data_IF_111220351661
#
_entry.id   IF_111220351661
#
_cell.length_a   1.000
_cell.length_b   1.000
_cell.length_c   1.000
_cell.angle_alpha   90.00
_cell.angle_beta   90.00
_cell.angle_gamma   90.00
#
_symmetry.space_group_name_H-M   'P 1'
#
loop_
_entity.id
_entity.type
_entity.pdbx_description
1 polymer ?
#
# COMPACT_ATOMS: atom_id res chain seq x y z
N UNK A 1 -23.71 -24.73 -1.06
CA UNK A 1 -24.16 -23.58 -2.01
C UNK A 1 -22.31 -22.54 -2.41
N UNK A 2 -21.72 -23.34 -3.64
CA UNK A 2 -20.41 -22.28 -3.63
C UNK A 2 -20.71 -21.21 -4.12
N UNK A 3 -19.50 -20.04 -3.36
CA UNK A 3 -19.86 -18.96 -3.46
C UNK A 3 -19.55 -18.70 -5.11
N UNK A 4 -20.28 -17.16 -4.89
CA UNK A 4 -20.42 -16.97 -6.90
C UNK A 4 -19.09 -16.08 -7.02
N UNK A 5 -18.64 -16.33 -8.07
CA UNK A 5 -17.12 -16.07 -8.59
C UNK A 5 -17.25 -14.32 -8.89
N UNK A 6 -16.38 -13.90 -8.10
CA UNK A 6 -16.08 -12.00 -8.36
C UNK A 6 -15.38 -11.78 -9.88
N UNK A 7 -15.92 -10.84 -10.07
CA UNK A 7 -16.20 -9.93 -11.59
C UNK A 7 -14.82 -10.10 -12.12
N UNK A 8 -13.89 -10.23 -11.11
CA UNK A 8 -12.23 -10.01 -11.19
C UNK A 8 -11.44 -11.23 -11.84
N UNK A 9 -12.83 -12.24 -10.96
CA UNK A 9 -12.05 -13.80 -11.55
C UNK A 9 -12.72 -14.16 -12.45
N UNK A 10 -13.68 -13.65 -13.11
CA UNK A 10 -14.61 -13.91 -14.45
C UNK A 10 -13.71 -13.34 -15.54
N UNK A 11 -13.47 -12.27 -15.36
CA UNK A 11 -12.85 -11.06 -16.14
C UNK A 11 -11.26 -12.25 -16.59
N UNK A 12 -10.52 -12.69 -15.82
CA UNK A 12 -9.63 -13.39 -16.02
C UNK A 12 -10.05 -14.56 -16.38
N UNK A 13 -10.97 -15.55 -16.21
CA UNK A 13 -11.26 -16.62 -16.98
C UNK A 13 -11.66 -16.12 -18.57
N UNK A 14 -12.56 -14.88 -19.00
CA UNK A 14 -13.13 -14.95 -20.14
C UNK A 14 -12.18 -13.84 -21.01
N UNK A 15 -11.07 -13.46 -20.25
CA UNK A 15 -9.79 -12.92 -21.04
C UNK A 15 -8.73 -14.19 -21.52
N UNK A 16 -8.76 -15.26 -20.95
CA UNK A 16 -7.89 -16.59 -21.23
C UNK A 16 -8.99 -17.57 -22.37
N UNK A 17 -9.90 -17.44 -22.09
CA UNK A 17 -10.95 -18.34 -22.76
C UNK A 17 -10.90 -16.99 -24.26
N UNK A 18 -11.06 -16.44 -24.47
CA UNK A 18 -11.17 -15.25 -25.41
C UNK A 18 -9.75 -15.21 -26.27
N UNK A 19 -8.65 -15.97 -25.21
CA UNK A 19 -7.38 -15.93 -26.45
C UNK A 19 -7.83 -17.33 -27.33
N UNK A 20 -8.02 -18.27 -26.65
CA UNK A 20 -8.22 -19.61 -27.19
C UNK A 20 -9.08 -19.37 -28.53
N UNK A 21 -10.33 -18.96 -28.42
CA UNK A 21 -11.18 -18.42 -29.32
C UNK A 21 -10.73 -17.49 -31.04
N UNK A 22 -9.85 -16.91 -30.23
CA UNK A 22 -9.10 -15.83 -30.94
C UNK A 22 -7.78 -16.83 -32.07
N UNK A 23 -7.07 -17.99 -31.07
CA UNK A 23 -6.47 -18.59 -31.81
C UNK A 23 -7.33 -19.92 -32.60
N UNK A 24 -8.56 -20.26 -32.28
CA UNK A 24 -9.29 -21.17 -33.07
C UNK A 24 -9.94 -20.56 -34.39
N UNK A 25 -9.90 -19.16 -34.46
CA UNK A 25 -10.43 -18.81 -35.46
C UNK A 25 -9.07 -18.28 -36.61
N UNK A 26 -8.04 -17.86 -35.75
CA UNK A 26 -6.64 -17.87 -36.53
C UNK A 26 -7.02 -19.05 -37.24
N UNK A 27 -6.62 -19.83 -36.73
CA UNK A 27 -6.27 -21.31 -37.67
C UNK A 27 -7.46 -22.25 -38.28
N UNK A 28 -8.69 -21.19 -38.33
CA UNK A 28 -10.01 -21.64 -39.25
C UNK A 28 -10.83 -23.00 -38.51
N UNK A 29 -10.76 -23.28 -37.40
CA UNK A 29 -11.39 -24.09 -36.58
C UNK A 29 -12.77 -23.73 -36.20
N UNK A 30 -13.07 -22.54 -35.73
CA UNK A 30 -14.43 -21.74 -35.57
C UNK A 30 -14.49 -20.60 -36.14
N UNK A 31 -15.63 -19.96 -37.22
CA UNK A 31 -16.50 -19.45 -37.45
C UNK A 31 -16.38 -17.82 -36.51
N UNK A 32 -15.92 -16.55 -37.04
CA UNK A 32 -15.78 -15.45 -35.66
C UNK A 32 -16.94 -15.28 -35.34
N UNK A 33 -18.28 -15.54 -36.45
CA UNK A 33 -19.41 -15.80 -35.47
C UNK A 33 -20.05 -16.50 -35.09
N UNK A 34 -18.86 -17.27 -34.92
CA UNK A 34 -19.75 -19.04 -33.72
C UNK A 34 -18.85 -18.71 -32.35
N UNK A 35 -18.02 -17.52 -32.26
CA UNK A 35 -17.25 -17.46 -31.32
C UNK A 35 -18.32 -17.03 -29.79
N UNK A 36 -18.68 -17.73 -28.62
CA UNK A 36 -19.29 -17.40 -27.71
C UNK A 36 -19.18 -15.77 -27.19
N UNK A 37 -20.04 -14.88 -26.76
CA UNK A 37 -20.21 -13.85 -25.93
C UNK A 37 -19.87 -14.01 -24.52
N UNK A 38 -18.31 -13.54 -24.10
CA UNK A 38 -17.99 -14.01 -22.24
C UNK A 38 -18.61 -13.20 -21.53
N UNK A 39 -19.74 -13.06 -21.26
CA UNK A 39 -20.65 -12.06 -20.68
C UNK A 39 -19.74 -12.37 -18.75
N UNK A 40 -19.62 -11.45 -18.72
CA UNK A 40 -19.47 -10.96 -16.64
C UNK A 40 -20.51 -10.37 -16.13
N UNK A 41 -21.02 -11.25 -15.26
CA UNK A 41 -22.21 -11.47 -13.91
C UNK A 41 -21.42 -11.58 -12.47
N UNK A 42 -20.70 -11.78 -12.24
CA UNK A 42 -19.87 -11.47 -11.02
C UNK A 42 -19.72 -10.08 -10.53
N UNK A 43 -20.18 -10.56 -9.01
CA UNK A 43 -19.62 -9.02 -8.55
C UNK A 43 -18.70 -8.04 -8.36
N UNK A 44 -18.77 -7.15 -8.27
CA UNK A 44 -18.11 -6.31 -8.63
C UNK A 44 -17.05 -6.07 -6.94
N UNK A 45 -16.12 -6.17 -7.37
CA UNK A 45 -15.03 -5.95 -6.21
C UNK A 45 -15.13 -4.98 -5.82
N UNK A 46 -15.25 -4.79 -4.39
CA UNK A 46 -15.06 -3.81 -3.34
C UNK A 46 -13.84 -2.38 -3.07
N UNK A 47 -13.52 -1.75 -2.82
CA UNK A 47 -12.02 -1.07 -2.36
C UNK A 47 -11.65 -2.19 -1.37
N UNK A 48 -10.75 -2.49 -0.76
CA UNK A 48 -9.79 -2.69 0.52
C UNK A 48 -10.21 -1.73 1.41
N UNK A 49 -10.37 -2.25 2.63
CA UNK A 49 -10.18 -0.80 3.41
C UNK A 49 -9.21 -0.36 3.57
N UNK A 50 -9.16 1.08 4.09
CA UNK A 50 -7.99 1.30 5.18
C UNK A 50 -7.55 1.17 6.34
N UNK A 51 -6.68 1.86 7.05
CA UNK A 51 -6.87 2.40 8.69
C UNK A 51 -7.00 3.71 8.64
N UNK A 52 -8.13 4.15 9.36
CA UNK A 52 -8.08 5.47 9.96
C UNK A 52 -6.95 6.39 10.69
N UNK A 53 -6.42 7.53 10.44
CA UNK A 53 -5.63 7.93 11.67
C UNK A 53 -5.70 7.49 13.03
N UNK A 54 -6.74 7.42 13.68
CA UNK A 54 -6.84 6.75 15.03
C UNK A 54 -6.46 5.27 15.05
N UNK A 55 -7.06 4.49 14.12
CA UNK A 55 -6.54 3.27 13.80
C UNK A 55 -5.17 2.85 13.80
N UNK A 56 -4.77 3.51 12.53
CA UNK A 56 -3.00 3.61 12.67
C UNK A 56 -2.43 4.21 13.78
N UNK A 57 -2.36 5.29 14.04
CA UNK A 57 -1.81 5.48 15.57
C UNK A 57 -2.32 4.25 16.83
N UNK A 58 -3.41 4.15 17.05
CA UNK A 58 -3.72 2.60 17.70
C UNK A 58 -2.59 1.53 17.47
N UNK A 59 -2.68 0.96 16.15
CA UNK A 59 -1.83 0.08 15.60
C UNK A 59 -0.21 0.47 16.30
N UNK A 60 0.46 1.39 15.91
CA UNK A 60 1.91 2.25 15.66
C UNK A 60 1.72 1.75 17.65
N UNK A 61 0.60 2.69 18.42
CA UNK A 61 0.87 2.17 20.05
C UNK A 61 1.25 0.80 20.25
N UNK A 62 0.41 0.20 19.65
CA UNK A 62 0.26 -1.34 20.14
C UNK A 62 1.31 -2.21 19.81
N UNK A 63 2.31 -1.75 19.32
CA UNK A 63 3.17 -2.71 18.21
C UNK A 63 4.17 -3.04 19.21
N UNK A 64 5.02 -1.89 20.21
CA UNK A 64 6.16 -2.21 20.65
C UNK A 64 5.86 -3.32 21.51
N UNK A 65 4.62 -3.59 22.79
CA UNK A 65 3.74 -4.57 23.47
C UNK A 65 3.68 -6.09 23.06
N UNK A 66 2.83 -5.68 21.62
CA UNK A 66 3.06 -6.94 21.12
C UNK A 66 3.93 -7.69 20.55
N UNK A 67 4.82 -6.89 19.90
CA UNK A 67 6.40 -7.64 19.75
C UNK A 67 6.81 -8.30 21.02
N UNK A 68 6.94 -7.74 21.99
CA UNK A 68 7.59 -7.71 23.53
C UNK A 68 6.87 -9.39 24.00
N UNK A 69 5.83 -9.29 23.75
CA UNK A 69 4.74 -10.69 23.86
C UNK A 69 4.97 -12.00 23.27
N UNK A 70 6.11 -12.00 22.25
CA UNK A 70 6.15 -13.06 21.73
C UNK A 70 7.35 -13.96 22.55
N UNK A 71 7.18 -15.13 21.51
CA UNK A 71 8.56 -15.76 22.22
C UNK A 71 9.60 -15.36 21.57
N UNK A 72 10.96 -15.70 22.32
CA UNK A 72 12.34 -15.18 22.01
C UNK A 72 12.91 -16.09 20.83
N UNK A 73 13.63 -15.47 19.86
CA UNK A 73 14.34 -15.82 18.97
C UNK A 73 13.18 -15.64 17.62
N UNK A 74 13.81 -16.39 16.82
CA UNK A 74 13.18 -16.47 15.01
C UNK A 74 11.34 -15.26 15.16
N UNK A 75 10.12 -16.24 16.14
CA UNK A 75 9.15 -15.28 16.25
C UNK A 75 9.22 -14.29 16.75
N UNK A 76 10.23 -13.20 17.57
CA UNK A 76 10.21 -12.03 17.87
C UNK A 76 11.01 -11.01 16.57
N UNK A 77 11.62 -11.84 15.76
CA UNK A 77 12.70 -11.11 14.91
C UNK A 77 11.65 -11.01 13.76
N UNK A 78 10.60 -12.19 13.35
CA UNK A 78 9.48 -11.68 12.46
C UNK A 78 8.60 -10.40 12.89
N UNK A 79 8.34 -10.36 14.47
CA UNK A 79 7.54 -9.46 14.81
C UNK A 79 8.54 -7.34 14.66
N UNK A 80 9.39 -8.15 14.83
CA UNK A 80 10.59 -6.49 14.62
C UNK A 80 10.87 -6.23 12.68
N UNK A 81 10.34 -7.18 12.20
CA UNK A 81 10.56 -6.93 10.86
C UNK A 81 9.04 -6.63 9.77
N UNK A 82 8.34 -7.37 10.48
CA UNK A 82 6.92 -7.02 10.00
C UNK A 82 6.50 -5.54 10.92
N UNK A 83 6.64 -5.14 11.73
CA UNK A 83 6.76 -3.76 12.20
C UNK A 83 7.15 -3.05 11.47
N UNK A 84 8.21 -2.72 11.12
CA UNK A 84 9.58 -2.06 9.96
C UNK A 84 8.83 -2.16 8.69
N UNK A 85 8.18 -2.95 7.70
CA UNK A 85 7.76 -3.32 6.90
C UNK A 85 6.34 -2.49 7.08
N UNK A 86 5.25 -2.94 8.03
CA UNK A 86 4.46 -2.09 7.86
C UNK A 86 4.23 -0.39 7.65
N UNK A 87 5.70 -0.12 8.65
CA UNK A 87 5.89 1.37 8.73
C UNK A 87 6.11 1.81 7.11
N UNK A 88 7.60 1.04 6.40
CA UNK A 88 7.35 1.74 5.34
C UNK A 88 6.80 1.76 4.48
N UNK A 89 5.52 0.77 4.45
CA UNK A 89 4.72 0.29 3.25
C UNK A 89 3.59 1.71 4.03
N UNK A 90 3.37 1.97 4.65
CA UNK A 90 2.40 3.05 5.35
C UNK A 90 3.04 4.60 4.31
N UNK A 91 4.37 4.33 4.48
CA UNK A 91 5.01 5.77 4.16
C UNK A 91 5.36 6.14 3.01
N UNK A 92 5.43 4.57 2.00
CA UNK A 92 5.97 4.40 0.46
C UNK A 92 4.46 4.76 -0.59
N UNK A 93 3.89 3.27 0.20
CA UNK A 93 2.40 3.57 -0.64
C UNK A 93 2.70 2.32 -1.80
N UNK A 94 4.13 1.74 -1.83
CA UNK A 94 4.47 0.73 -3.00
C UNK A 94 3.41 -0.53 -2.68
N UNK A 95 3.23 -1.31 -3.31
CA UNK A 95 2.50 -2.94 -3.79
C UNK A 95 3.39 -3.94 -2.60
N UNK A 96 2.35 -4.32 -1.75
CA UNK A 96 2.66 -5.67 -0.93
C UNK A 96 3.03 -7.16 -2.26
N UNK A 97 4.17 -7.46 -1.90
CA UNK A 97 4.69 -8.69 -3.08
C UNK A 97 5.69 -8.59 -3.83
N UNK A 98 4.94 -8.11 -5.05
CA UNK A 98 6.13 -7.47 -5.87
C UNK A 98 7.10 -6.73 -6.10
N UNK A 99 6.72 -5.66 -5.24
CA UNK A 99 7.25 -4.58 -4.68
C UNK A 99 8.21 -4.45 -4.07
N UNK A 100 7.42 -4.19 -3.11
CA UNK A 100 8.41 -4.49 -1.56
C UNK A 100 9.03 -5.67 -1.26
N UNK A 101 8.49 -7.08 -1.72
CA UNK A 101 9.00 -8.07 -1.58
C UNK A 101 10.81 -8.06 -2.33
N UNK A 102 10.37 -7.75 -3.32
CA UNK A 102 11.62 -7.92 -4.46
C UNK A 102 12.48 -6.38 -4.25
N UNK A 103 12.17 -5.47 -3.00
CA UNK A 103 12.98 -4.41 -2.67
C UNK A 103 14.86 -4.74 -2.08
N UNK A 104 15.51 -4.49 -2.30
CA UNK A 104 17.34 -4.66 -2.28
C UNK A 104 17.77 -3.63 -2.22
N UNK A 105 18.80 -3.54 -1.18
CA UNK A 105 19.60 -2.44 -0.72
C UNK A 105 20.33 -1.70 -1.79
N UNK A 106 20.35 -2.12 -3.07
CA UNK A 106 20.92 -1.59 -3.81
C UNK A 106 19.75 -0.54 -5.10
N UNK A 107 18.60 -0.88 -4.72
CA UNK A 107 17.42 0.38 -5.34
C UNK A 107 17.19 1.42 -3.77
N UNK A 108 17.91 1.74 -3.13
CA UNK A 108 17.57 2.61 -2.04
C UNK A 108 18.71 3.52 -2.43
N UNK A 109 18.44 4.85 -2.11
CA UNK A 109 19.35 5.80 -2.61
C UNK A 109 18.82 7.23 -1.53
N UNK A 110 20.16 7.59 -1.05
CA UNK A 110 19.87 8.78 -0.25
C UNK A 110 20.40 10.12 -1.71
N UNK A 111 19.30 11.20 -1.25
CA UNK A 111 20.21 12.30 -1.94
C UNK A 111 19.47 13.70 -1.45
N UNK A 112 20.81 14.81 -1.47
CA UNK A 112 20.24 16.36 -0.66
C UNK A 112 20.22 17.00 -1.80
N UNK A 113 18.93 17.88 -1.78
CA UNK A 113 18.59 18.93 -2.62
C UNK A 113 18.31 20.14 -2.04
N UNK A 114 18.35 21.43 -1.75
CA UNK A 114 18.22 22.27 -0.95
C UNK A 114 18.64 22.40 0.61
N UNK A 115 19.63 21.72 0.96
CA UNK A 115 20.06 21.15 2.55
C UNK A 115 19.26 19.94 3.03
N UNK A 116 18.42 19.68 2.23
CA UNK A 116 17.49 18.78 2.55
C UNK A 116 17.47 17.37 2.53
N UNK A 117 17.28 16.43 3.12
CA UNK A 117 17.99 14.74 2.68
C UNK A 117 16.60 14.07 2.37
N UNK A 118 16.72 13.27 1.60
CA UNK A 118 15.52 12.72 0.64
C UNK A 118 16.16 11.07 0.66
N UNK A 119 14.74 10.43 0.66
CA UNK A 119 15.20 8.58 0.32
C UNK A 119 14.40 8.64 -0.70
N UNK A 120 14.87 7.87 -1.71
CA UNK A 120 14.34 7.61 -2.74
C UNK A 120 14.13 5.53 -3.17
N UNK A 121 13.11 5.01 -3.33
CA UNK A 121 13.72 3.76 -3.44
C UNK A 121 13.06 3.52 -5.24
N UNK A 122 13.57 2.87 -6.04
CA UNK A 122 13.40 2.23 -7.27
C UNK A 122 12.91 0.97 -6.99
N UNK A 123 11.15 0.68 -7.43
CA UNK A 123 10.61 -0.32 -7.21
C UNK A 123 10.42 -1.08 -8.45
N UNK A 124 10.23 -2.30 -8.64
CA UNK A 124 9.65 -2.73 -9.74
C UNK A 124 8.56 -3.78 -9.56
N UNK A 125 7.30 -3.79 -10.31
CA UNK A 125 6.04 -4.67 -10.26
C UNK A 125 5.55 -4.83 -11.58
N UNK A 126 4.79 -4.85 -11.54
CA UNK A 126 3.25 -5.14 -12.81
C UNK A 126 3.08 -4.61 -14.00
N UNK A 127 3.42 -3.24 -13.47
CA UNK A 127 3.50 -2.00 -14.43
C UNK A 127 4.45 -1.47 -14.50
N UNK A 128 5.87 -1.77 -14.49
CA UNK A 128 7.13 -1.58 -15.14
C UNK A 128 7.73 -1.32 -13.22
N UNK A 129 8.95 -0.52 -13.89
CA UNK A 129 9.98 0.07 -13.19
C UNK A 129 9.47 1.51 -12.26
N UNK A 130 9.29 2.07 -11.57
CA UNK A 130 9.46 3.49 -11.09
C UNK A 130 10.41 4.15 -9.84
N UNK A 131 10.64 5.04 -9.18
CA UNK A 131 10.80 5.38 -8.61
C UNK A 131 9.96 6.22 -8.00
N UNK A 132 9.74 5.75 -6.19
CA UNK A 132 9.56 6.39 -5.10
C UNK A 132 9.84 7.32 -4.34
N UNK A 133 9.85 8.52 -4.02
CA UNK A 133 9.91 9.49 -2.48
C UNK A 133 9.45 8.72 -1.17
N UNK A 134 10.32 8.62 -0.21
CA UNK A 134 9.53 8.00 0.74
C UNK A 134 9.21 9.26 1.52
N UNK A 135 8.44 9.00 2.89
CA UNK A 135 8.28 10.14 3.64
C UNK A 135 9.50 10.12 4.58
N UNK A 136 9.81 10.98 5.31
CA UNK A 136 10.89 11.03 5.94
C UNK A 136 11.42 10.14 7.39
N UNK A 137 10.67 9.64 7.95
CA UNK A 137 10.33 8.92 8.57
C UNK A 137 10.60 7.47 8.34
N UNK A 138 11.03 6.95 6.94
CA UNK A 138 10.99 6.05 6.30
C UNK A 138 12.86 5.24 6.53
N UNK A 139 13.75 6.23 6.90
CA UNK A 139 15.32 6.29 6.57
C UNK A 139 15.28 5.26 8.47
N UNK A 140 14.63 6.06 9.22
CA UNK A 140 14.83 5.16 10.65
C UNK A 140 14.35 3.57 10.68
N UNK A 141 13.53 3.50 9.45
CA UNK A 141 12.62 1.95 9.72
C UNK A 141 13.66 1.30 9.00
N UNK A 142 14.53 1.72 8.10
CA UNK A 142 15.46 1.07 7.19
C UNK A 142 16.79 0.86 8.18
N UNK A 143 17.29 2.10 8.47
CA UNK A 143 18.12 1.58 9.74
C UNK A 143 17.89 0.51 10.94
N UNK A 144 16.94 0.76 11.36
CA UNK A 144 16.56 -0.43 12.31
C UNK A 144 16.79 -1.92 11.61
N UNK A 145 16.19 -2.03 10.24
CA UNK A 145 16.08 -3.41 9.65
C UNK A 145 17.61 -4.12 9.48
N UNK A 146 18.52 -2.52 8.93
CA UNK A 146 20.33 -2.65 8.71
C UNK A 146 20.53 -3.15 10.48
N UNK A 147 20.43 -2.48 11.40
CA UNK A 147 20.85 -2.68 12.54
C UNK A 147 20.68 -4.00 13.05
N UNK A 148 19.99 -4.57 13.04
CA UNK A 148 19.26 -6.36 12.96
C UNK A 148 19.99 -7.27 11.95
N UNK A 149 20.69 -6.68 10.73
CA UNK A 149 20.85 -7.40 10.04
C UNK A 149 22.55 -8.04 10.12
N UNK A 150 23.07 -8.97 10.25
CA UNK A 150 24.31 -9.77 10.98
C UNK A 150 25.13 -9.15 10.31
N UNK A 151 25.10 -9.51 8.91
CA UNK A 151 26.34 -9.76 7.78
C UNK A 151 26.58 -8.11 7.37
N UNK A 152 25.94 -7.30 7.47
CA UNK A 152 25.75 -5.86 6.94
C UNK A 152 25.86 -4.69 8.03
N UNK A 153 25.31 -5.48 9.36
CA UNK A 153 25.04 -3.86 10.59
C UNK A 153 26.76 -3.27 10.67
N UNK A 154 28.02 -4.06 10.54
CA UNK A 154 28.93 -3.36 10.76
C UNK A 154 29.61 -2.14 9.77
N UNK A 155 28.56 -2.64 8.31
CA UNK A 155 28.59 -1.33 7.18
C UNK A 155 27.99 -0.37 7.53
N UNK A 156 28.68 1.36 7.76
CA UNK A 156 27.74 2.55 7.96
C UNK A 156 26.91 2.88 6.86
N UNK A 157 25.37 3.25 6.93
CA UNK A 157 24.19 2.83 6.70
C UNK A 157 24.60 3.85 5.24
N UNK A 158 25.03 4.89 5.24
CA UNK A 158 25.31 5.89 4.18
C UNK A 158 25.92 4.92 3.38
N UNK A 159 27.00 4.29 3.76
CA UNK A 159 27.99 3.22 2.93
C UNK A 159 27.50 2.20 2.31
N UNK A 160 26.87 1.92 2.95
CA UNK A 160 25.71 0.59 2.56
C UNK A 160 24.83 1.29 1.34
N UNK A 161 24.53 1.97 1.28
CA UNK A 161 23.70 2.67 -0.03
C UNK A 161 24.66 2.94 -1.10
N UNK A 162 25.35 3.12 -0.78
CA UNK A 162 26.81 3.71 -1.73
C UNK A 162 27.33 2.86 -2.42
N UNK A 163 27.42 1.53 -1.28
CA UNK A 163 27.95 -0.03 -2.05
C UNK A 163 26.87 -0.25 -3.03
N UNK A 164 25.55 0.16 -2.84
CA UNK A 164 24.59 -0.81 -4.13
C UNK A 164 24.18 -2.30 -4.02
N UNK A 165 24.27 -2.64 -2.14
CA UNK A 165 24.75 -4.20 -2.26
C UNK A 165 23.34 -5.11 -2.46
N UNK A 166 23.70 -6.17 -3.35
CA UNK A 166 22.26 -6.71 -4.23
C UNK A 166 21.75 -8.20 -2.97
N UNK A 167 21.68 -7.33 -1.69
CA UNK A 167 20.84 -7.53 -0.79
C UNK A 167 19.42 -7.69 -0.52
N UNK A 168 18.40 -8.45 -0.02
CA UNK A 168 16.99 -8.34 0.08
C UNK A 168 16.77 -7.11 1.12
N UNK A 169 16.35 -6.14 1.63
CA UNK A 169 15.45 -5.37 2.62
C UNK A 169 14.80 -5.75 3.51
N UNK A 170 13.99 -6.71 3.16
CA UNK A 170 13.08 -7.30 4.00
C UNK A 170 13.16 -8.65 4.36
N UNK A 171 14.37 -8.79 5.36
CA UNK A 171 15.01 -10.26 5.57
C UNK A 171 15.03 -10.63 7.32
N UNK A 172 15.12 -11.55 7.70
CA UNK A 172 15.14 -11.77 8.99
C UNK A 172 16.90 -11.47 9.41
N UNK A 173 17.24 -11.16 10.87
CA UNK A 173 18.76 -11.18 11.25
C UNK A 173 20.29 -11.91 10.28
N UNK A 174 19.44 -13.64 10.69
CA UNK A 174 20.26 -14.38 9.72
C UNK A 174 20.25 -14.58 8.31
N UNK A 175 19.79 -13.30 7.26
CA UNK A 175 19.25 -13.42 6.00
C UNK A 175 18.46 -13.95 5.63
N UNK A 176 17.48 -14.43 6.35
CA UNK A 176 16.53 -15.60 5.50
C UNK A 176 15.46 -14.93 5.51
N UNK A 177 14.92 -14.88 4.06
CA UNK A 177 13.67 -13.87 3.71
C UNK A 177 12.43 -14.77 4.42
N UNK A 178 10.99 -13.93 4.87
CA UNK A 178 10.17 -14.38 5.09
C UNK A 178 9.60 -14.28 4.23
N UNK A 179 8.49 -15.57 4.10
CA UNK A 179 7.07 -15.66 3.34
C UNK A 179 5.67 -15.50 3.99
N UNK A 180 5.91 -15.44 5.30
CA UNK A 180 4.96 -15.00 6.15
C UNK A 180 4.97 -13.85 7.08
N UNK A 181 4.99 -12.75 6.37
CA UNK A 181 4.97 -11.08 6.48
C UNK A 181 3.65 -11.40 6.88
N UNK A 182 2.59 -11.61 6.06
CA UNK A 182 1.28 -11.25 6.02
C UNK A 182 0.56 -12.07 6.76
N UNK A 183 0.94 -13.16 8.07
CA UNK A 183 0.23 -14.21 8.49
C UNK A 183 1.07 -13.52 9.47
N UNK A 184 1.90 -12.57 10.25
CA UNK A 184 2.34 -11.88 11.40
C UNK A 184 1.65 -11.30 11.49
N UNK A 185 1.24 -10.32 10.25
CA UNK A 185 0.74 -9.06 10.49
C UNK A 185 -1.06 -9.65 10.68
N UNK A 186 -1.26 -10.00 10.15
CA UNK A 186 -3.08 -10.53 10.44
C UNK A 186 -3.02 -11.26 11.73
N UNK A 187 -2.23 -12.03 12.43
CA UNK A 187 -2.01 -12.10 13.95
C UNK A 187 -2.00 -10.48 14.34
N UNK A 188 -1.12 -9.75 14.17
CA UNK A 188 -0.90 -8.82 14.91
C UNK A 188 -2.69 -7.94 15.27
N UNK A 189 -3.03 -7.42 13.52
CA UNK A 189 -3.96 -6.65 13.73
C UNK A 189 -5.39 -7.11 14.38
N UNK A 190 -5.21 -8.83 14.23
CA UNK A 190 -6.62 -9.51 14.93
C UNK A 190 -6.19 -9.41 16.83
N UNK A 191 -5.41 -9.48 16.63
CA UNK A 191 -4.96 -9.35 18.77
C UNK A 191 -4.96 -8.01 18.98
N UNK A 192 -4.75 -7.00 17.71
CA UNK A 192 -5.14 -5.24 18.50
C UNK A 192 -6.51 -5.13 18.13
N UNK A 193 -7.14 -5.88 17.20
CA UNK A 193 -8.57 -5.36 16.94
C UNK A 193 -8.81 -4.67 16.40
N UNK A 194 -7.94 -4.68 15.19
CA UNK A 194 -7.76 -4.23 13.73
C UNK A 194 -8.42 -4.49 12.85
N UNK A 195 -8.61 -5.93 13.11
CA UNK A 195 -8.31 -6.38 11.71
C UNK A 195 -9.66 -6.18 10.76
N UNK A 196 -11.17 -6.44 11.20
CA UNK A 196 -12.29 -5.50 10.46
C UNK A 196 -12.68 -4.42 10.47
N UNK A 197 -12.58 -3.80 8.99
CA UNK A 197 -13.26 -2.61 9.28
C UNK A 197 -14.48 -2.08 9.76
N UNK A 198 -15.12 -1.31 10.68
CA UNK A 198 -16.27 -1.07 11.50
C UNK A 198 -17.09 -0.38 10.00
N UNK A 199 -16.60 0.06 9.42
CA UNK A 199 -17.39 0.75 8.27
C UNK A 199 -17.68 0.01 7.23
N UNK A 200 -16.87 -0.96 6.45
CA UNK A 200 -17.71 -1.77 5.47
C UNK A 200 -17.54 -3.65 5.95
N UNK A 201 -17.19 -3.98 7.23
CA UNK A 201 -17.23 -5.44 7.51
C UNK A 201 -16.05 -5.86 6.69
N UNK A 202 -15.30 -5.59 5.96
CA UNK A 202 -13.90 -6.25 5.17
C UNK A 202 -12.95 -6.32 6.25
N UNK A 203 -12.38 -7.16 5.88
CA UNK A 203 -10.76 -7.46 6.70
C UNK A 203 -9.73 -6.84 5.96
N UNK A 204 -8.74 -6.00 6.65
CA UNK A 204 -7.56 -5.13 6.53
C UNK A 204 -6.53 -6.30 5.88
N UNK A 205 -5.75 -6.36 5.25
CA UNK A 205 -4.70 -6.86 4.67
C UNK A 205 -3.45 -5.76 4.49
N UNK A 206 -2.20 -6.65 4.32
CA UNK A 206 -0.94 -5.62 3.85
C UNK A 206 -1.41 -4.47 2.98
N UNK A 207 -2.10 -4.65 1.96
CA UNK A 207 -2.79 -4.12 1.11
C UNK A 207 -3.53 -2.89 1.31
N UNK A 208 -3.79 -2.78 2.70
CA UNK A 208 -4.51 -1.98 3.49
C UNK A 208 -4.21 -0.70 3.75
N UNK A 209 -2.36 -0.91 3.68
CA UNK A 209 -1.44 -0.03 4.39
C UNK A 209 -1.08 1.03 2.50
N UNK A 210 -1.18 0.49 1.77
CA UNK A 210 -1.28 1.21 0.77
C UNK A 210 -2.21 2.09 0.26
N UNK A 211 -3.63 1.80 0.73
CA UNK A 211 -4.98 2.73 0.56
C UNK A 211 -4.72 3.56 1.82
N UNK A 212 -4.38 3.33 3.09
CA UNK A 212 -3.73 3.98 3.86
C UNK A 212 -3.20 5.02 3.72
N UNK A 213 -2.39 5.00 3.00
CA UNK A 213 -1.17 5.95 2.09
C UNK A 213 -1.75 6.88 1.33
N UNK A 214 -2.42 6.54 0.54
CA UNK A 214 -3.31 7.22 -0.20
C UNK A 214 -4.48 8.32 0.13
N UNK A 215 -4.77 7.42 1.62
CA UNK A 215 -6.32 8.46 1.56
C UNK A 215 -5.20 9.62 2.84
N UNK A 216 -3.81 9.50 2.99
CA UNK A 216 -3.33 10.46 4.09
C UNK A 216 -2.84 11.71 3.03
N UNK A 217 -2.11 10.71 2.35
CA UNK A 217 -1.63 12.02 1.05
C UNK A 217 -2.61 12.52 0.32
N UNK A 218 -3.77 12.32 0.44
CA UNK A 218 -4.90 13.22 -0.21
C UNK A 218 -5.41 14.13 1.17
N UNK A 219 -5.60 13.80 2.19
CA UNK A 219 -6.36 14.20 3.07
C UNK A 219 -5.56 15.30 3.69
N UNK A 220 -4.21 14.62 4.20
CA UNK A 220 -3.16 15.45 5.56
C UNK A 220 -1.97 16.21 4.98
N UNK A 221 -1.49 15.54 3.81
CA UNK A 221 -0.57 16.30 2.86
C UNK A 221 -1.14 17.12 1.59
N UNK A 222 -2.02 17.11 1.17
CA UNK A 222 -2.59 18.35 0.09
C UNK A 222 -2.11 17.18 -1.24
N UNK A 223 -1.14 16.43 -0.95
CA UNK A 223 -1.27 16.05 -2.53
C UNK A 223 -2.21 15.71 -3.65
N UNK A 224 -1.75 16.34 -4.83
CA UNK A 224 -2.56 16.13 -5.57
C UNK A 224 -2.95 15.06 -6.49
N UNK A 225 -3.76 14.65 -6.90
CA UNK A 225 -4.08 13.09 -7.39
C UNK A 225 -3.25 13.02 -8.84
N UNK A 226 -2.57 13.27 -9.49
CA UNK A 226 -1.35 13.04 -10.54
C UNK A 226 -0.08 12.74 -9.93
N UNK A 227 0.64 13.56 -9.01
CA UNK A 227 1.36 12.89 -8.28
C UNK A 227 1.34 11.53 -7.50
N UNK A 228 -0.18 11.58 -6.88
CA UNK A 228 -0.34 10.32 -6.29
C UNK A 228 -0.47 9.20 -6.97
N UNK A 229 -0.65 9.41 -8.38
CA UNK A 229 -0.74 8.24 -9.17
C UNK A 229 0.02 7.77 -9.47
N UNK A 230 1.32 8.62 -10.15
CA UNK A 230 2.93 8.25 -10.25
C UNK A 230 3.72 7.54 -9.15
N UNK A 231 3.21 8.85 -7.90
CA UNK A 231 4.13 7.78 -6.59
C UNK A 231 3.38 6.54 -6.59
N UNK A 232 1.88 6.42 -6.62
CA UNK A 232 1.42 4.60 -5.90
C UNK A 232 1.95 4.20 -7.37
N UNK A 233 2.32 4.55 -8.70
CA UNK A 233 2.05 3.45 -9.79
C UNK A 233 0.79 2.93 -10.54
N UNK A 234 0.09 3.96 -10.55
CA UNK A 234 -1.13 3.73 -11.04
C UNK A 234 -2.22 4.92 -11.95
N UNK A 235 -3.28 4.63 -12.66
CA UNK A 235 -3.22 5.63 -13.17
C UNK A 235 -4.42 6.56 -12.17
N UNK A 236 -4.50 8.03 -13.00
CA UNK A 236 -5.15 8.69 -12.42
C UNK A 236 -6.83 8.70 -12.37
N UNK A 237 -7.46 8.04 -13.48
CA UNK A 237 -8.86 7.22 -12.97
C UNK A 237 -8.94 5.58 -12.39
N UNK A 238 -7.60 5.51 -11.83
CA UNK A 238 -7.83 4.64 -10.78
C UNK A 238 -7.97 5.17 -9.24
N UNK A 239 -7.41 6.35 -9.39
CA UNK A 239 -7.39 7.18 -8.02
C UNK A 239 -8.76 7.49 -7.65
N UNK A 240 -9.06 8.21 -8.95
CA UNK A 240 -10.43 8.31 -8.87
C UNK A 240 -11.69 7.70 -8.51
N UNK A 241 -11.46 6.63 -9.13
CA UNK A 241 -12.46 5.37 -8.41
C UNK A 241 -12.32 4.87 -7.12
N UNK A 242 -10.88 5.06 -6.78
CA UNK A 242 -10.81 4.65 -5.07
C UNK A 242 -10.60 5.61 -4.20
N UNK A 243 -10.96 6.80 -4.41
CA UNK A 243 -10.49 8.10 -3.35
C UNK A 243 -11.67 8.69 -3.66
N UNK A 244 -12.65 9.12 -4.99
CA UNK A 244 -13.51 10.33 -5.70
C UNK A 244 -14.09 10.76 -4.47
N UNK A 245 -14.85 9.43 -3.13
CA UNK A 245 -15.49 9.96 -2.15
C UNK A 245 -14.56 10.49 -1.66
N UNK A 246 -13.73 10.97 -1.18
CA UNK A 246 -12.62 12.00 -0.01
C UNK A 246 -12.83 13.14 -0.65
N UNK A 247 -13.47 13.02 -2.09
CA UNK A 247 -13.22 14.93 -2.88
C UNK A 247 -14.51 15.93 -1.91
N UNK A 248 -15.32 15.81 -1.38
CA UNK A 248 -16.24 16.80 -0.52
C UNK A 248 -15.55 17.01 0.73
N UNK A 249 -14.39 16.08 1.42
CA UNK A 249 -13.57 16.31 2.66
C UNK A 249 -12.30 17.45 2.28
N UNK A 250 -12.11 17.17 0.84
CA UNK A 250 -10.51 17.66 0.28
C UNK A 250 -11.11 18.97 -0.16
N UNK A 251 -12.13 18.93 -0.48
CA UNK A 251 -12.67 20.50 -1.15
C UNK A 251 -13.61 21.18 0.00
N UNK A 252 -13.78 21.18 1.47
CA UNK A 252 -14.64 21.16 1.98
C UNK A 252 -14.57 23.03 1.83
N UNK A 253 -13.18 23.41 2.02
CA UNK A 253 -13.33 24.83 2.43
C UNK A 253 -14.25 25.50 1.22
N UNK A 254 -14.03 25.09 -0.14
CA UNK A 254 -14.82 25.47 -1.44
C UNK A 254 -16.15 25.22 -1.61
N UNK A 255 -16.48 24.22 -1.04
CA UNK A 255 -17.79 23.75 -1.34
C UNK A 255 -18.44 24.03 -0.62
N UNK A 256 -18.35 24.67 0.96
CA UNK A 256 -18.65 25.30 2.81
C UNK A 256 -19.10 26.75 1.69
N UNK A 257 -18.50 27.63 1.20
CA UNK A 257 -18.41 28.88 0.97
C UNK A 257 -17.80 29.73 2.01
N UNK A 258 -18.42 31.12 2.41
CA UNK A 258 -18.03 31.62 3.54
C UNK A 258 -17.85 30.44 4.96
N UNK A 259 -16.96 30.80 5.43
CA UNK A 259 -17.10 29.65 7.47
C UNK A 259 -18.18 30.65 7.98
N UNK A 260 -19.21 30.08 8.36
CA UNK A 260 -20.01 30.28 9.49
C UNK A 260 -19.39 30.24 10.02
N UNK A 261 -19.22 31.42 11.52
CA UNK A 261 -18.80 31.52 12.75
C UNK A 261 -19.89 31.18 13.84
N UNK A 262 -19.95 29.63 14.27
CA UNK A 262 -21.18 29.45 15.26
C UNK A 262 -21.05 30.06 16.20
N UNK A 263 -20.12 30.69 17.05
CA UNK A 263 -19.33 31.50 18.07
C UNK A 263 -20.22 32.96 17.69
N UNK A 264 -20.75 33.54 17.07
CA UNK A 264 -21.64 34.79 16.31
C UNK A 264 -22.84 34.34 16.18
N UNK A 265 -23.77 34.68 17.34
CA UNK A 265 -25.14 34.60 17.33
C UNK A 265 -25.58 35.61 16.43
N UNK A 266 -25.31 36.37 15.27
CA UNK A 266 -25.94 36.70 14.22
C UNK A 266 -26.10 36.30 13.19
N UNK A 267 -27.47 35.81 12.55
CA UNK A 267 -27.79 35.14 11.53
C UNK A 267 -28.09 36.65 11.13
N UNK A 268 -27.17 36.87 9.60
CA UNK A 268 -27.58 38.11 8.87
C UNK A 268 -28.29 37.26 7.61
N UNK A 269 -29.62 37.28 7.78
CA UNK A 269 -30.61 36.81 6.52
C UNK A 269 -30.16 37.47 5.24
N UNK A 270 -29.28 38.58 5.08
CA UNK A 270 -29.31 39.91 3.88
C UNK A 270 -28.09 39.12 2.57
N UNK A 271 -28.02 37.57 2.72
CA UNK A 271 -26.85 37.34 1.99
C UNK A 271 -27.34 36.35 1.29
N UNK A 272 -28.84 36.06 0.65
CA UNK A 272 -29.63 34.92 0.41
C UNK A 272 -29.93 35.49 -0.87
#
# INVERSE_FOLDING_TARGET
MGREPKASTLNTHNSAMNRVFEEAVARGFIANKNVPLMVNRGEKSERRPDFTREEYATMIRKMPSWINSGKAGKPTEMRHLMRDYVLIMANTGMRHGTEALNLKWKHVTLFEEKDLQYLEMSVSGKTGRRDIICRSGTINYLQRIHERCEDIRNIAFEDLLKQRIDLPVFRLPDGTVSKNIHQTFRKFVTDAGLITCPRTGQNRTLYSLRHTYATFALLNDGMDIHALAVQMGTSIGMIERHYSHLTPRLKKDMLTGKRYDLSRDEFDSSNF
#
